data_IF_046463485814
#
_entry.id   IF_046463485814
#
_cell.length_a   1.000
_cell.length_b   1.000
_cell.length_c   1.000
_cell.angle_alpha   90.00
_cell.angle_beta   90.00
_cell.angle_gamma   90.00
#
_symmetry.space_group_name_H-M   'P 1'
#
loop_
_entity.id
_entity.type
_entity.pdbx_description
1 polymer ?
#
# COMPACT_ATOMS: atom_id res chain seq x y z
N UNK A 1 -13.78 -5.86 5.15
CA UNK A 1 -12.45 -6.68 4.89
C UNK A 1 -12.09 -6.59 3.93
N UNK A 2 -10.62 -6.22 3.90
CA UNK A 2 -9.58 -6.31 2.04
C UNK A 2 -8.69 -7.24 2.21
N UNK A 3 -8.12 -8.31 1.75
CA UNK A 3 -6.92 -8.71 1.65
C UNK A 3 -6.17 -8.21 0.80
N UNK A 4 -4.91 -8.15 1.08
CA UNK A 4 -4.06 -7.88 -0.04
C UNK A 4 -4.09 -8.43 -0.97
N UNK A 5 -3.92 -7.91 -1.75
CA UNK A 5 -4.07 -8.27 -3.30
C UNK A 5 -3.05 -7.31 -4.32
N UNK A 6 -2.57 -7.73 -5.37
CA UNK A 6 -1.91 -6.74 -6.52
C UNK A 6 -2.83 -6.16 -7.79
N UNK A 7 -2.47 -4.32 -7.50
CA UNK A 7 -1.62 -4.10 -7.45
C UNK A 7 -1.01 -3.35 -5.71
N UNK A 8 0.48 -3.79 -5.62
CA UNK A 8 0.27 -2.94 -4.41
C UNK A 8 1.46 -1.16 -4.42
N UNK A 9 1.08 -0.61 -3.43
CA UNK A 9 1.78 0.73 -3.16
C UNK A 9 2.21 0.58 -2.17
N UNK A 10 3.30 1.66 -1.90
CA UNK A 10 4.18 1.54 -1.08
C UNK A 10 4.69 3.23 -1.16
N UNK A 11 5.60 4.00 -0.49
CA UNK A 11 6.43 5.45 0.02
C UNK A 11 7.08 4.30 0.18
N UNK A 12 8.87 4.84 -0.61
CA UNK A 12 10.05 4.22 -0.75
C UNK A 12 10.70 4.40 1.15
N UNK A 13 10.16 5.69 1.70
CA UNK A 13 10.59 5.96 3.33
C UNK A 13 9.28 5.42 4.24
N UNK A 14 7.89 4.69 3.64
CA UNK A 14 7.27 4.16 4.39
C UNK A 14 7.56 3.25 4.88
N UNK A 15 6.97 2.43 6.08
CA UNK A 15 7.17 1.29 6.59
C UNK A 15 5.51 0.68 6.78
N UNK A 16 5.00 1.06 6.02
CA UNK A 16 3.62 -0.23 5.44
C UNK A 16 3.59 -0.22 3.85
N UNK A 17 2.87 -1.06 3.32
CA UNK A 17 2.03 -1.12 1.92
C UNK A 17 0.77 -1.10 2.04
N UNK A 18 0.47 -0.60 0.81
CA UNK A 18 -1.03 -0.81 0.37
C UNK A 18 -1.45 -1.04 -0.49
N UNK A 19 -2.75 -1.86 -0.98
CA UNK A 19 -3.25 -2.16 -1.83
C UNK A 19 -4.94 -1.80 -2.14
N UNK A 20 -5.25 -0.78 -1.48
CA UNK A 20 -6.65 -0.16 -2.10
C UNK A 20 -6.39 1.41 -2.59
N UNK A 21 -7.33 1.60 -3.46
CA UNK A 21 -6.97 3.05 -3.75
C UNK A 21 -7.11 3.83 -3.39
N UNK A 22 -8.76 3.82 -2.53
CA UNK A 22 -9.27 4.68 -1.84
C UNK A 22 -8.90 4.28 -0.42
N UNK A 23 -7.97 4.02 0.01
CA UNK A 23 -7.01 4.02 0.96
C UNK A 23 -6.50 5.70 1.54
N UNK A 24 -6.92 6.33 2.82
CA UNK A 24 -6.88 7.31 2.71
C UNK A 24 -5.17 7.77 3.23
N UNK A 25 -4.52 6.58 3.28
CA UNK A 25 -3.25 6.57 4.23
C UNK A 25 -2.20 6.73 2.38
N UNK A 26 -3.05 5.90 1.40
CA UNK A 26 -2.38 5.52 0.35
C UNK A 26 -2.37 6.77 -0.88
N UNK A 27 -1.20 7.06 -0.39
CA UNK A 27 -1.06 8.62 -1.44
C UNK A 27 -0.57 8.51 -2.77
N UNK A 28 -0.71 7.60 -3.40
CA UNK A 28 0.02 7.23 -5.14
C UNK A 28 -1.23 7.73 -6.22
N UNK A 29 -0.51 8.76 -6.66
CA UNK A 29 0.93 9.06 -7.16
C UNK A 29 2.19 9.50 -6.59
N UNK A 30 1.68 10.15 -5.38
CA UNK A 30 2.50 11.33 -5.40
C UNK A 30 3.89 10.93 -5.02
N UNK A 31 4.76 12.02 -5.32
CA UNK A 31 6.22 11.55 -5.19
C UNK A 31 6.98 10.59 -4.23
N UNK A 32 7.69 9.64 -4.64
CA UNK A 32 8.34 8.65 -3.51
C UNK A 32 7.31 7.38 -3.37
N UNK A 33 6.42 7.37 -4.33
CA UNK A 33 5.24 6.40 -3.72
C UNK A 33 5.49 4.96 -5.19
N UNK A 34 5.93 4.26 -5.30
CA UNK A 34 5.97 2.72 -5.93
C UNK A 34 4.82 2.25 -5.94
N UNK A 35 4.77 1.64 -7.38
CA UNK A 35 3.26 0.52 -7.61
C UNK A 35 4.04 -0.42 -8.24
N UNK A 36 3.85 -1.48 -7.14
CA UNK A 36 4.57 -2.82 -7.56
C UNK A 36 3.09 -4.03 -7.62
N UNK A 37 3.60 -4.87 -8.85
CA UNK A 37 2.57 -6.23 -8.87
C UNK A 37 3.47 -7.04 -7.39
N UNK A 38 4.01 -7.36 -6.84
CA UNK A 38 4.22 -8.27 -5.91
C UNK A 38 4.61 -7.26 -4.46
N UNK A 39 3.92 -8.32 -3.68
CA UNK A 39 4.01 -7.71 -1.66
C UNK A 39 5.25 -7.40 -1.87
N UNK A 40 5.12 -5.68 -1.06
CA UNK A 40 6.61 -5.34 -0.44
C UNK A 40 7.36 -6.07 0.49
N UNK A 41 8.63 -6.31 0.45
CA UNK A 41 8.89 -6.91 1.78
C UNK A 41 9.72 -6.32 2.78
N UNK A 42 9.60 -6.14 3.77
CA UNK A 42 10.25 -5.51 4.96
C UNK A 42 9.27 -3.99 5.29
N UNK A 43 7.56 -4.56 4.74
CA UNK A 43 6.39 -3.53 5.28
C UNK A 43 5.30 -4.19 5.32
N UNK A 44 4.67 -3.53 7.06
CA UNK A 44 3.43 -3.86 7.19
C UNK A 44 2.21 -3.51 6.46
N UNK A 45 1.05 -4.65 6.68
CA UNK A 45 -0.06 -4.13 5.83
C UNK A 45 -0.32 -3.03 6.37
N UNK A 46 -0.79 -2.22 5.62
CA UNK A 46 -1.58 -0.66 5.95
C UNK A 46 -3.02 -1.38 6.51
N UNK A 47 -3.61 -1.29 7.95
CA UNK A 47 -4.68 -1.57 8.77
C UNK A 47 -6.04 -1.17 7.93
N UNK A 48 -5.83 0.57 7.40
CA UNK A 48 -7.16 0.84 6.51
C UNK A 48 -7.40 0.25 5.85
N UNK A 49 -6.47 -0.39 5.22
CA UNK A 49 -6.42 -1.19 3.64
C UNK A 49 -7.34 -2.29 4.14
N UNK A 50 -6.69 -2.87 5.17
CA UNK A 50 -7.36 -4.03 5.73
C UNK A 50 -8.94 -4.21 6.11
N UNK A 51 -9.05 -3.19 6.51
CA UNK A 51 -10.34 -2.72 6.96
C UNK A 51 -11.84 -2.54 6.02
N UNK A 52 -11.43 -2.09 4.98
CA UNK A 52 -11.90 -2.10 3.86
C UNK A 52 -12.74 -2.93 3.32
#
# INVERSE_FOLDING_TARGET
MSNPSKPFYYHQSGATYHWEEDCSKNKYPDPGWQKVSFQPMGRKQCEECKEK
#
